data_IF_234445644440
#
_entry.id   IF_234445644440
#
_cell.length_a   1.000
_cell.length_b   1.000
_cell.length_c   1.000
_cell.angle_alpha   90.00
_cell.angle_beta   90.00
_cell.angle_gamma   90.00
#
_symmetry.space_group_name_H-M   'P 1'
#
loop_
_entity.id
_entity.type
_entity.pdbx_description
1 polymer ?
#
# COMPACT_ATOMS: atom_id res chain seq x y z
N UNK A 1 21.44 56.83 -33.58
CA UNK A 1 20.17 55.86 -33.36
C UNK A 1 20.69 54.34 -33.18
N UNK A 2 21.60 54.33 -31.87
CA UNK A 2 22.71 53.27 -31.85
C UNK A 2 22.55 52.72 -30.38
N UNK A 3 21.11 52.80 -29.79
CA UNK A 3 20.98 52.95 -28.63
C UNK A 3 20.09 51.60 -28.12
N UNK A 4 19.28 50.79 -29.27
CA UNK A 4 18.21 50.28 -29.02
C UNK A 4 18.47 48.87 -29.44
N UNK A 5 19.15 48.41 -29.53
CA UNK A 5 19.79 47.02 -29.96
C UNK A 5 20.47 46.49 -28.82
N UNK A 6 21.79 46.79 -28.33
CA UNK A 6 22.63 46.59 -27.15
C UNK A 6 21.80 46.26 -26.19
N UNK A 7 21.23 46.93 -26.22
CA UNK A 7 20.37 46.88 -24.40
C UNK A 7 19.31 45.87 -24.40
N UNK A 8 18.17 45.88 -25.68
CA UNK A 8 17.57 44.87 -25.82
C UNK A 8 17.81 43.12 -25.18
N UNK A 9 19.12 43.20 -26.31
CA UNK A 9 20.20 41.60 -26.30
C UNK A 9 20.35 41.97 -25.07
N UNK A 10 21.13 42.12 -24.53
CA UNK A 10 21.68 42.10 -23.27
C UNK A 10 21.01 41.72 -22.00
N UNK A 11 19.35 42.56 -21.93
CA UNK A 11 17.83 42.04 -21.21
C UNK A 11 17.79 40.43 -21.42
N UNK A 12 17.47 40.20 -22.60
CA UNK A 12 16.89 39.27 -23.04
C UNK A 12 17.82 37.72 -22.58
N UNK A 13 19.19 37.93 -22.39
CA UNK A 13 20.19 36.94 -22.34
C UNK A 13 20.32 36.89 -20.59
N UNK A 14 19.86 37.85 -20.01
CA UNK A 14 19.91 38.09 -18.25
C UNK A 14 18.67 37.36 -17.86
N UNK A 15 17.62 37.63 -18.04
CA UNK A 15 16.38 36.82 -18.51
C UNK A 15 16.26 35.37 -18.03
N UNK A 16 17.47 34.41 -19.36
CA UNK A 16 17.85 32.98 -19.46
C UNK A 16 18.51 32.29 -18.07
N UNK A 17 19.16 33.33 -17.18
CA UNK A 17 19.76 32.28 -16.46
C UNK A 17 19.48 32.15 -14.72
N UNK A 18 17.94 32.80 -14.69
CA UNK A 18 17.20 32.13 -13.36
C UNK A 18 16.28 31.17 -13.54
N UNK A 19 16.78 30.33 -14.81
CA UNK A 19 15.69 28.87 -14.51
C UNK A 19 16.38 27.88 -14.12
N UNK A 20 16.36 28.76 -12.47
CA UNK A 20 16.30 27.03 -11.23
C UNK A 20 15.46 26.09 -11.18
N UNK A 21 15.52 25.13 -12.24
CA UNK A 21 14.59 24.16 -12.54
C UNK A 21 14.78 23.15 -10.73
N UNK A 22 14.27 23.98 -9.94
CA UNK A 22 13.96 22.80 -8.54
C UNK A 22 12.53 21.98 -9.13
N UNK A 23 13.66 20.75 -9.59
CA UNK A 23 12.31 19.46 -9.77
C UNK A 23 12.10 19.46 -8.36
N UNK A 24 10.50 20.00 -8.22
CA UNK A 24 9.55 19.59 -6.95
C UNK A 24 9.19 18.74 -7.32
N UNK A 25 9.54 17.75 -7.39
CA UNK A 25 9.14 16.23 -7.62
C UNK A 25 8.56 16.34 -5.51
N UNK A 26 7.76 16.51 -5.12
CA UNK A 26 6.79 16.66 -3.86
C UNK A 26 7.35 15.26 -3.80
N UNK A 27 7.81 14.43 -2.34
CA UNK A 27 8.19 13.20 -1.79
C UNK A 27 6.43 12.85 -2.26
N UNK A 28 6.30 11.10 -3.12
CA UNK A 28 4.47 10.85 -3.49
C UNK A 28 4.69 10.27 -1.40
N UNK A 29 4.22 11.21 -0.91
CA UNK A 29 3.06 11.04 0.19
C UNK A 29 2.42 10.46 0.14
N UNK A 30 2.14 8.95 0.34
CA UNK A 30 0.87 8.50 0.52
C UNK A 30 -0.06 9.35 1.44
N UNK A 31 -1.16 9.87 1.19
CA UNK A 31 -2.05 10.30 1.51
C UNK A 31 -3.88 9.34 1.21
N UNK A 32 -3.80 8.56 2.33
CA UNK A 32 -5.11 7.60 2.32
C UNK A 32 -6.11 8.83 2.21
N UNK A 33 -6.32 9.80 1.98
CA UNK A 33 -7.43 10.35 1.77
C UNK A 33 -7.82 11.75 0.05
N UNK A 34 -6.43 11.18 -0.27
CA UNK A 34 -6.40 11.37 -1.63
C UNK A 34 -6.11 10.69 -2.89
N UNK A 35 -5.77 9.25 -2.31
CA UNK A 35 -6.16 8.09 -3.28
C UNK A 35 -7.31 8.17 -3.63
N UNK A 36 -7.59 8.05 -5.09
CA UNK A 36 -8.98 7.58 -5.41
C UNK A 36 -9.12 6.26 -5.02
N UNK A 37 -9.32 5.67 -3.44
CA UNK A 37 -9.76 4.79 -3.00
C UNK A 37 -10.63 3.88 -4.15
N UNK A 38 -9.66 2.38 -4.75
CA UNK A 38 -10.58 1.36 -5.09
C UNK A 38 -10.35 0.51 -3.76
N UNK A 39 -11.48 0.92 -2.76
CA UNK A 39 -11.68 0.20 -1.61
C UNK A 39 -11.63 -1.25 -1.90
N UNK A 40 -10.77 -1.70 -1.55
CA UNK A 40 -11.04 -3.59 -1.42
C UNK A 40 -12.06 -4.07 -0.54
N UNK A 41 -12.95 -4.24 -0.84
CA UNK A 41 -13.91 -5.30 0.66
C UNK A 41 -12.69 -6.43 0.96
N UNK A 42 -12.41 -6.82 2.43
CA UNK A 42 -12.11 -7.75 3.12
C UNK A 42 -12.56 -8.06 3.78
N UNK A 43 -13.10 -9.35 4.21
CA UNK A 43 -13.71 -9.99 5.42
C UNK A 43 -12.96 -11.21 5.29
N UNK A 44 -13.83 -11.80 6.82
CA UNK A 44 -13.49 -13.15 6.68
C UNK A 44 -15.27 -14.10 7.49
N UNK A 45 -16.08 -15.26 6.88
CA UNK A 45 -17.51 -15.83 7.47
C UNK A 45 -17.15 -16.04 8.36
N UNK A 46 -16.06 -16.08 9.41
CA UNK A 46 -16.01 -16.78 10.37
C UNK A 46 -15.80 -15.13 11.97
N UNK A 47 -15.75 -14.66 11.32
CA UNK A 47 -15.76 -13.17 12.24
C UNK A 47 -16.22 -11.86 11.89
N UNK A 48 -17.11 -10.36 12.28
CA UNK A 48 -16.54 -9.84 11.87
C UNK A 48 -15.55 -8.69 11.95
N UNK A 49 -15.38 -7.62 11.49
CA UNK A 49 -14.40 -6.58 11.64
C UNK A 49 -14.94 -6.00 13.37
N UNK A 50 -13.69 -6.28 13.61
CA UNK A 50 -13.49 -5.45 15.14
C UNK A 50 -14.14 -6.36 16.80
N UNK A 51 -14.72 -7.22 15.77
CA UNK A 51 -14.99 -8.85 16.32
C UNK A 51 -14.03 -9.67 17.49
N UNK A 52 -13.92 -9.96 18.28
CA UNK A 52 -13.06 -11.19 18.88
C UNK A 52 -12.94 -12.52 17.66
N UNK A 53 -11.59 -12.75 17.57
CA UNK A 53 -11.11 -13.96 16.67
C UNK A 53 -11.12 -15.31 17.16
N UNK A 54 -12.04 -16.04 16.67
CA UNK A 54 -12.47 -17.33 17.71
C UNK A 54 -11.44 -18.14 17.98
N UNK A 55 -11.16 -18.82 18.64
CA UNK A 55 -10.23 -19.92 19.62
C UNK A 55 -9.78 -20.58 18.39
N UNK A 56 -10.38 -21.56 17.34
CA UNK A 56 -10.08 -22.18 16.68
C UNK A 56 -8.51 -21.42 15.21
N UNK A 57 -8.90 -20.30 15.25
CA UNK A 57 -7.34 -19.65 14.53
C UNK A 57 -6.55 -18.59 15.57
N UNK A 58 -6.76 -18.71 16.65
CA UNK A 58 -5.92 -18.69 17.59
C UNK A 58 -4.32 -19.54 18.20
N UNK A 59 -3.56 -19.47 18.62
CA UNK A 59 -2.38 -20.59 19.54
C UNK A 59 -2.84 -20.92 20.44
N UNK A 60 -4.12 -21.00 21.18
CA UNK A 60 -4.89 -21.61 22.14
C UNK A 60 -6.15 -22.53 21.31
N UNK A 61 -6.13 -22.65 20.02
CA UNK A 61 -6.80 -23.57 19.07
C UNK A 61 -5.69 -24.12 18.44
N UNK A 62 -6.57 -24.55 17.06
CA UNK A 62 -6.00 -24.92 15.53
C UNK A 62 -4.71 -24.62 15.41
N UNK A 63 -4.43 -23.03 15.48
CA UNK A 63 -3.34 -22.67 15.34
C UNK A 63 -3.46 -22.25 13.80
N UNK A 64 -5.06 -22.30 12.85
CA UNK A 64 -5.18 -22.22 11.91
C UNK A 64 -5.07 -21.15 11.33
N UNK A 65 -5.46 -20.43 9.18
CA UNK A 65 -5.69 -19.24 9.24
C UNK A 65 -7.11 -19.40 9.27
N UNK A 66 -7.59 -17.94 9.35
CA UNK A 66 -9.01 -17.97 9.33
C UNK A 66 -9.64 -17.47 7.37
N UNK A 67 -10.38 -18.03 7.41
CA UNK A 67 -10.69 -17.94 5.97
C UNK A 67 -11.05 -16.72 5.57
N UNK A 68 -10.60 -15.98 4.69
CA UNK A 68 -10.97 -14.90 4.26
C UNK A 68 -11.09 -14.75 2.33
N UNK A 69 -11.86 -14.04 2.59
CA UNK A 69 -12.75 -13.24 1.13
C UNK A 69 -12.22 -11.48 0.58
N UNK A 70 -12.47 -11.51 -0.64
CA UNK A 70 -12.26 -10.00 -0.93
C UNK A 70 -12.79 -9.68 -2.36
N UNK A 71 -13.31 -8.91 -2.56
CA UNK A 71 -13.67 -8.01 -3.45
C UNK A 71 -12.95 -6.35 -3.80
N UNK A 72 -13.67 -6.24 -4.97
CA UNK A 72 -13.20 -4.67 -5.52
C UNK A 72 -11.56 -4.35 -5.97
N UNK A 73 -11.21 -5.57 -6.67
CA UNK A 73 -9.59 -5.41 -6.77
C UNK A 73 -8.97 -4.85 -8.04
N UNK A 74 -8.63 -4.27 -8.18
CA UNK A 74 -8.15 -3.05 -8.83
C UNK A 74 -7.80 -3.86 -10.35
N UNK A 75 -8.32 -3.30 -11.38
CA UNK A 75 -8.43 -4.12 -12.67
C UNK A 75 -6.83 -4.46 -13.46
N UNK A 76 -6.20 -3.13 -13.13
CA UNK A 76 -4.80 -3.29 -12.85
C UNK A 76 -3.57 -3.86 -12.09
N UNK A 77 -4.19 -4.18 -11.50
CA UNK A 77 -3.38 -5.18 -10.46
C UNK A 77 -2.70 -6.41 -10.86
N UNK A 78 -1.31 -6.53 -10.53
CA UNK A 78 -0.60 -7.56 -10.98
C UNK A 78 -0.50 -8.77 -9.69
N UNK A 79 -0.69 -8.22 -8.72
CA UNK A 79 -0.37 -9.71 -7.38
C UNK A 79 -1.28 -9.29 -6.63
N UNK A 80 -1.96 -9.56 -5.49
CA UNK A 80 -1.82 -9.06 -3.68
C UNK A 80 -1.06 -9.86 -3.45
N UNK A 81 -1.04 -9.06 -1.84
CA UNK A 81 -0.43 -9.37 -0.96
C UNK A 81 -1.72 -9.55 0.46
N UNK A 82 -1.63 -10.25 1.53
CA UNK A 82 -2.41 -10.39 3.04
C UNK A 82 -0.93 -10.55 3.79
N UNK A 83 -1.16 -9.33 4.67
CA UNK A 83 -0.09 -9.31 5.66
C UNK A 83 -1.51 -9.15 6.75
N UNK A 84 -0.79 -9.83 7.97
CA UNK A 84 -1.52 -10.16 8.98
C UNK A 84 -0.51 -9.48 10.27
N UNK A 85 -0.70 -8.21 10.81
CA UNK A 85 -0.27 -7.57 11.58
C UNK A 85 -0.87 -7.27 13.04
N UNK A 86 0.06 -7.48 14.39
CA UNK A 86 -1.35 -6.84 15.77
C UNK A 86 -0.02 -5.85 16.33
N UNK A 87 -0.46 -5.24 16.98
CA UNK A 87 0.41 -3.87 17.62
C UNK A 87 -0.34 -3.63 19.29
N UNK A 88 -1.23 -4.61 19.51
CA UNK A 88 -2.31 -4.90 20.53
C UNK A 88 -1.11 -4.85 21.89
N UNK A 89 -0.19 -5.80 22.07
CA UNK A 89 0.36 -6.41 23.24
C UNK A 89 2.14 -5.61 23.31
N UNK A 90 2.52 -4.59 22.31
CA UNK A 90 3.57 -3.74 22.29
C UNK A 90 3.69 -2.89 21.27
N UNK A 91 4.76 -2.07 21.74
CA UNK A 91 5.28 -0.93 21.30
C UNK A 91 5.54 -1.53 19.08
N UNK A 92 6.08 -2.63 19.41
CA UNK A 92 6.80 -3.33 18.56
C UNK A 92 5.34 -4.24 17.38
N UNK A 93 5.73 -3.60 15.96
CA UNK A 93 5.02 -4.86 15.47
C UNK A 93 5.18 -6.06 15.47
N UNK A 94 4.03 -6.93 15.89
CA UNK A 94 4.11 -8.45 15.86
C UNK A 94 3.21 -9.09 14.05
N UNK A 95 4.05 -9.73 13.35
CA UNK A 95 3.48 -10.28 11.84
C UNK A 95 3.63 -11.26 12.26
N UNK A 96 1.92 -12.04 12.55
CA UNK A 96 1.38 -13.12 12.58
C UNK A 96 1.84 -14.17 11.54
N UNK A 97 1.88 -13.98 10.44
CA UNK A 97 1.71 -14.22 9.09
C UNK A 97 1.70 -13.37 7.74
N UNK A 98 2.19 -14.03 6.71
CA UNK A 98 2.12 -12.85 5.32
C UNK A 98 2.25 -13.81 4.30
N UNK A 99 1.60 -13.60 3.15
CA UNK A 99 1.42 -14.22 1.87
C UNK A 99 0.77 -13.31 0.75
N UNK A 100 2.21 -13.48 -0.13
CA UNK A 100 2.72 -12.90 -1.70
C UNK A 100 2.42 -13.34 -2.95
N UNK A 101 2.28 -12.52 -3.88
CA UNK A 101 1.94 -13.37 -5.16
C UNK A 101 0.81 -14.01 -5.04
N UNK A 102 -0.09 -13.21 -4.64
CA UNK A 102 -1.32 -14.24 -4.85
C UNK A 102 -2.13 -14.06 -6.44
N UNK A 103 -2.45 -15.06 -6.93
CA UNK A 103 -2.81 -14.26 -8.55
C UNK A 103 -4.06 -13.61 -8.40
N UNK A 104 -4.13 -12.37 -9.14
CA UNK A 104 -5.32 -11.41 -9.40
C UNK A 104 -6.15 -12.14 -9.43
N UNK A 105 -6.77 -13.21 -9.88
CA UNK A 105 -8.41 -14.00 -10.03
C UNK A 105 -8.39 -14.49 -8.60
N UNK A 106 -7.74 -14.83 -7.82
CA UNK A 106 -8.19 -15.38 -6.05
C UNK A 106 -8.67 -14.22 -5.68
N UNK A 107 -9.90 -14.97 -5.16
CA UNK A 107 -11.02 -13.75 -4.29
C UNK A 107 -11.20 -14.51 -3.02
N UNK A 108 -10.25 -15.54 -2.41
CA UNK A 108 -10.68 -15.80 -1.53
C UNK A 108 -9.38 -17.12 -1.10
N UNK A 109 -9.46 -17.31 0.30
CA UNK A 109 -8.59 -18.06 0.59
C UNK A 109 -9.69 -19.15 1.93
N UNK A 110 -9.15 -20.23 1.69
CA UNK A 110 -9.83 -21.56 2.52
C UNK A 110 -8.71 -21.45 4.05
N UNK A 111 -9.44 -21.75 5.48
CA UNK A 111 -8.77 -21.79 6.70
C UNK A 111 -7.57 -23.08 5.99
N UNK A 112 -6.02 -22.98 6.94
CA UNK A 112 -5.30 -23.27 6.28
C UNK A 112 -3.93 -23.89 7.48
N UNK A 113 -3.19 -25.06 7.96
CA UNK A 113 -2.00 -24.07 8.63
C UNK A 113 -0.97 -24.24 8.06
N UNK A 114 -0.17 -22.95 8.05
CA UNK A 114 1.15 -22.65 7.27
C UNK A 114 1.94 -23.37 8.11
N UNK A 115 2.62 -24.28 7.38
CA UNK A 115 3.76 -24.80 7.60
C UNK A 115 5.29 -23.99 7.87
N UNK A 116 5.98 -23.73 8.85
CA UNK A 116 6.90 -22.84 8.88
C UNK A 116 7.76 -23.31 7.60
N UNK A 117 8.07 -22.46 6.72
CA UNK A 117 8.87 -22.61 6.30
C UNK A 117 10.41 -22.69 6.27
N UNK A 118 10.95 -23.89 6.75
CA UNK A 118 12.66 -23.86 7.50
C UNK A 118 13.40 -22.63 6.46
N UNK A 119 13.84 -21.77 7.22
CA UNK A 119 15.07 -21.37 6.82
C UNK A 119 16.06 -22.19 6.67
#
# INVERSE_FOLDING_TARGET
MELTTKSVGLLIVILMVFGCDSDGSKPIVFDPKQSRLIEIEFSSPSFKNDDLIPTKYTCHGENVSPPLRWSGVPQNARSKTIVMDNTYLSANLIRHWSIYNIPVATRSLVSRVFNKTSN
#
